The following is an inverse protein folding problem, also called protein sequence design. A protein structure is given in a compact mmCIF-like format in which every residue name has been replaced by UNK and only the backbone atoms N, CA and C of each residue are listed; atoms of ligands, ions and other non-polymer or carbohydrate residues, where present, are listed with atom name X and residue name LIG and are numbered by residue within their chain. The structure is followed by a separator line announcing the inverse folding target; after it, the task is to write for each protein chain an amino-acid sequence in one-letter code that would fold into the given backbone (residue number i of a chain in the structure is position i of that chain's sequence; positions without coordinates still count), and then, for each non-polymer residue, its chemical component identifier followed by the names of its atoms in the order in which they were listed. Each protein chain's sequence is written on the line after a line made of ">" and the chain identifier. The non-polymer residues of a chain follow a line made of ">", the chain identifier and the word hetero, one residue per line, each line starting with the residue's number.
data_IF_695624568907
#
_entry.id   IF_695624568907
#
_cell.length_a   1.000
_cell.length_b   1.000
_cell.length_c   1.000
_cell.angle_alpha   90.00
_cell.angle_beta   90.00
_cell.angle_gamma   90.00
#
_symmetry.space_group_name_H-M   'P 1'
#
loop_
_entity.id
_entity.type
_entity.pdbx_description
1 polymer ?
#
# COMPACT_ATOMS: atom_id res chain seq x y z
N UNK A 1 19.77 -18.43 -11.65
CA UNK A 1 19.10 -17.30 -11.06
C UNK A 1 19.82 -16.10 -11.27
N UNK A 2 18.71 -14.73 -12.25
CA UNK A 2 19.04 -13.61 -12.60
C UNK A 2 18.63 -13.14 -11.62
N UNK A 3 19.17 -12.89 -10.41
CA UNK A 3 19.87 -11.56 -9.46
C UNK A 3 19.75 -9.91 -10.46
N UNK A 4 18.97 -9.17 -10.30
CA UNK A 4 18.56 -8.34 -11.34
C UNK A 4 19.13 -6.96 -10.10
N UNK A 5 20.41 -6.51 -10.40
CA UNK A 5 20.64 -5.53 -9.41
C UNK A 5 19.80 -4.72 -8.55
N UNK A 6 19.86 -4.10 -7.46
CA UNK A 6 18.90 -4.14 -6.49
C UNK A 6 19.29 -2.60 -6.97
N UNK A 7 18.09 -1.36 -6.49
CA UNK A 7 18.23 -0.51 -5.87
C UNK A 7 18.18 -0.21 -3.88
N UNK A 8 19.59 -0.07 -4.29
CA UNK A 8 19.78 -0.05 -2.15
C UNK A 8 20.72 0.78 -1.79
N UNK A 9 20.00 1.98 -1.53
CA UNK A 9 20.99 3.07 -1.09
C UNK A 9 20.37 3.16 0.68
N UNK A 10 21.17 3.77 1.37
CA UNK A 10 20.95 4.07 2.19
C UNK A 10 22.34 4.99 2.50
N UNK A 11 21.86 6.55 2.50
CA UNK A 11 22.38 7.90 2.83
C UNK A 11 22.38 8.10 4.09
N UNK A 12 21.56 7.97 5.17
CA UNK A 12 21.67 8.40 6.38
C UNK A 12 21.41 9.41 6.55
N UNK A 13 22.07 10.15 7.20
CA UNK A 13 22.01 11.83 7.30
C UNK A 13 23.02 12.82 6.01
N UNK A 14 22.87 12.08 5.23
CA UNK A 14 24.21 12.49 4.09
C UNK A 14 23.02 12.72 2.79
N UNK A 15 24.28 12.56 1.66
CA UNK A 15 23.50 12.89 0.22
C UNK A 15 23.57 12.32 -0.74
N UNK A 16 22.78 11.94 -1.81
CA UNK A 16 23.12 11.23 -2.86
C UNK A 16 24.67 11.67 -3.67
N UNK A 17 24.66 12.61 -3.54
CA UNK A 17 25.97 13.75 -4.35
C UNK A 17 26.18 14.87 -3.80
N UNK A 18 27.29 15.47 -4.31
CA UNK A 18 27.60 17.13 -3.66
C UNK A 18 26.88 18.20 -4.41
N UNK A 19 25.82 17.97 -5.67
CA UNK A 19 24.95 18.83 -5.96
C UNK A 19 23.67 18.35 -5.35
N UNK A 20 23.07 17.59 -4.70
CA UNK A 20 21.79 17.37 -3.97
C UNK A 20 21.70 17.79 -2.63
N UNK A 21 21.05 18.19 -2.05
CA UNK A 21 21.13 18.64 -0.65
C UNK A 21 20.79 17.21 -0.09
N UNK A 22 21.23 17.47 1.54
CA UNK A 22 20.93 16.13 2.07
C UNK A 22 19.18 15.93 2.34
N UNK A 23 18.73 17.21 2.53
CA UNK A 23 17.21 17.02 3.16
C UNK A 23 16.32 17.64 1.61
N UNK A 24 15.16 17.54 1.43
CA UNK A 24 14.09 18.18 0.70
C UNK A 24 14.58 17.75 -0.93
N UNK A 25 14.94 16.93 -1.43
CA UNK A 25 15.51 15.83 -2.32
C UNK A 25 14.04 14.93 -2.69
N UNK A 26 14.30 14.43 -4.29
CA UNK A 26 13.62 13.35 -5.15
C UNK A 26 14.60 13.15 -5.54
N UNK A 27 14.23 11.35 -6.30
CA UNK A 27 14.84 10.89 -7.09
C UNK A 27 13.78 9.71 -7.67
N UNK A 28 14.16 9.46 -9.56
CA UNK A 28 13.75 8.82 -10.25
C UNK A 28 14.83 7.76 -10.79
N UNK A 29 14.39 6.53 -10.61
CA UNK A 29 15.32 5.52 -11.13
C UNK A 29 14.58 4.59 -12.24
N UNK A 30 14.50 4.32 -13.03
CA UNK A 30 14.00 3.67 -14.42
C UNK A 30 14.68 3.17 -15.20
N UNK A 31 14.22 1.44 -15.19
CA UNK A 31 15.00 1.01 -16.28
C UNK A 31 13.52 -0.40 -16.91
N UNK A 32 13.97 -0.67 -18.35
CA UNK A 32 13.34 -1.61 -19.22
C UNK A 32 14.05 -2.83 -18.82
N UNK A 33 13.46 -4.02 -18.40
CA UNK A 33 14.17 -5.36 -18.36
C UNK A 33 13.00 -6.42 -18.68
N UNK A 34 13.63 -7.48 -18.85
CA UNK A 34 12.80 -8.72 -19.11
C UNK A 34 13.38 -9.74 -18.13
N UNK A 35 11.92 -10.39 -17.62
CA UNK A 35 12.31 -11.14 -16.54
C UNK A 35 11.06 -12.77 -17.00
N UNK A 36 11.97 -13.97 -16.43
CA UNK A 36 11.03 -14.89 -16.93
C UNK A 36 9.40 -14.88 -16.47
N UNK A 37 8.92 -15.68 -17.16
CA UNK A 37 7.51 -15.75 -16.82
C UNK A 37 6.79 -16.33 -15.18
N UNK A 38 6.13 -15.63 -14.27
CA UNK A 38 6.09 -16.01 -13.29
C UNK A 38 5.66 -14.68 -12.53
N UNK A 39 4.93 -15.32 -10.95
CA UNK A 39 4.73 -14.68 -9.96
C UNK A 39 6.30 -14.28 -9.28
N UNK A 40 5.93 -12.75 -9.20
CA UNK A 40 7.26 -11.89 -8.28
C UNK A 40 6.61 -10.90 -7.16
N UNK A 41 7.35 -11.33 -6.31
CA UNK A 41 7.27 -10.22 -4.76
C UNK A 41 8.29 -9.06 -5.33
N UNK A 42 7.77 -7.63 -5.10
CA UNK A 42 7.94 -6.74 -5.34
C UNK A 42 7.83 -5.91 -3.94
N UNK A 43 9.36 -5.85 -3.38
CA UNK A 43 9.13 -4.84 -2.07
C UNK A 43 10.23 -3.90 -1.82
N UNK A 44 9.37 -2.67 -1.73
CA UNK A 44 10.06 -1.19 -1.87
C UNK A 44 10.13 -1.07 -0.20
N UNK A 45 11.66 -0.39 -0.40
CA UNK A 45 12.11 0.13 1.12
C UNK A 45 12.15 1.61 1.24
N UNK A 46 11.70 2.71 1.50
CA UNK A 46 11.59 3.52 2.00
C UNK A 46 12.08 4.52 3.18
N UNK A 47 12.51 5.70 2.75
CA UNK A 47 12.34 6.81 4.20
C UNK A 47 12.40 8.32 3.37
N UNK A 48 12.26 9.05 3.16
CA UNK A 48 10.78 9.35 3.80
C UNK A 48 9.65 8.06 2.81
N UNK A 49 9.32 8.77 1.50
CA UNK A 49 7.96 8.14 0.77
C UNK A 49 8.83 7.96 -0.67
N UNK A 50 8.22 6.94 -1.32
CA UNK A 50 8.19 5.96 -2.68
C UNK A 50 6.88 5.36 -3.38
N UNK A 51 7.49 5.27 -4.50
CA UNK A 51 6.02 4.38 -5.05
C UNK A 51 7.10 3.99 -6.72
N UNK A 52 6.33 2.66 -6.31
CA UNK A 52 6.96 1.55 -7.85
C UNK A 52 6.05 1.63 -9.30
N UNK A 53 6.10 1.74 -10.63
CA UNK A 53 5.48 1.78 -11.33
C UNK A 53 6.08 0.49 -12.25
N UNK A 54 5.26 -0.01 -12.65
CA UNK A 54 5.27 -0.88 -14.19
C UNK A 54 4.65 -0.20 -15.18
N UNK A 55 5.16 0.28 -16.31
CA UNK A 55 4.22 0.14 -17.56
C UNK A 55 3.92 1.50 -17.45
N UNK A 56 3.85 2.48 -16.73
CA UNK A 56 3.58 3.54 -16.01
C UNK A 56 2.36 3.56 -15.16
N UNK A 57 2.02 2.14 -14.58
CA UNK A 57 1.09 2.40 -13.32
C UNK A 57 1.33 1.81 -12.17
N UNK A 58 0.91 2.62 -11.28
CA UNK A 58 1.38 2.58 -9.70
C UNK A 58 1.24 1.25 -9.29
N UNK A 59 2.39 -0.12 -8.86
CA UNK A 59 1.54 -1.13 -7.97
C UNK A 59 1.83 -1.08 -6.71
N UNK A 60 2.72 -0.11 -6.21
CA UNK A 60 3.28 0.17 -4.63
C UNK A 60 3.09 1.99 -5.10
N UNK A 61 2.42 2.40 -3.61
CA UNK A 61 2.38 3.84 -3.70
C UNK A 61 2.21 4.35 -2.21
N UNK A 62 3.64 4.55 -1.42
CA UNK A 62 3.12 5.05 0.02
C UNK A 62 4.24 6.51 -0.29
N UNK A 63 3.45 7.41 -0.55
CA UNK A 63 4.07 9.06 -1.30
C UNK A 63 3.57 9.67 0.25
N UNK A 64 4.20 9.35 1.69
CA UNK A 64 3.88 9.93 2.73
C UNK A 64 5.75 10.00 3.39
N UNK A 65 5.40 11.34 4.30
CA UNK A 65 6.83 11.26 5.51
C UNK A 65 6.22 10.25 6.28
N UNK A 66 7.25 9.81 7.02
CA UNK A 66 7.76 9.21 7.77
C UNK A 66 9.50 7.93 7.77
N UNK A 67 9.76 7.65 8.74
CA UNK A 67 10.56 6.43 9.08
C UNK A 67 10.44 5.63 8.00
N UNK A 68 11.75 4.64 7.88
CA UNK A 68 11.92 2.91 7.44
C UNK A 68 10.95 2.26 7.28
N UNK A 69 10.48 2.48 6.44
CA UNK A 69 9.74 0.84 6.38
C UNK A 69 9.46 0.43 4.92
N UNK A 70 9.02 -0.55 5.19
CA UNK A 70 9.08 -1.57 3.41
C UNK A 70 7.05 -1.99 3.42
N UNK A 71 7.35 -1.85 1.84
CA UNK A 71 5.76 -2.75 1.57
C UNK A 71 5.97 -3.17 0.43
N UNK A 72 5.27 -4.44 0.32
CA UNK A 72 5.30 -5.29 -0.75
C UNK A 72 3.90 -5.49 -1.36
N UNK A 73 4.18 -6.27 -2.55
CA UNK A 73 3.24 -6.27 -3.68
C UNK A 73 3.70 -7.54 -3.94
N UNK A 74 2.84 -8.61 -4.95
CA UNK A 74 3.06 -9.87 -5.74
C UNK A 74 2.23 -9.62 -6.95
N UNK A 75 3.34 -9.88 -8.34
CA UNK A 75 2.58 -9.64 -9.55
C UNK A 75 3.14 -10.38 -10.36
N UNK A 76 1.84 -11.21 -11.24
CA UNK A 76 2.64 -11.47 -12.24
C UNK A 76 3.25 -10.97 -13.54
N UNK A 77 4.43 -11.65 -14.10
CA UNK A 77 5.49 -11.09 -14.63
C UNK A 77 5.54 -11.88 -16.18
N UNK A 78 4.87 -11.56 -17.14
CA UNK A 78 4.43 -12.22 -18.25
C UNK A 78 5.91 -12.61 -19.55
N UNK A 79 7.15 -12.31 -19.28
CA UNK A 79 8.19 -13.14 -19.86
C UNK A 79 8.56 -11.65 -20.97
N UNK A 80 7.61 -10.58 -21.28
CA UNK A 80 8.28 -9.54 -21.71
C UNK A 80 8.74 -8.40 -21.26
N UNK A 81 9.18 -7.66 -21.86
CA UNK A 81 9.93 -5.69 -21.88
C UNK A 81 9.14 -5.35 -20.87
N UNK A 82 9.12 -4.80 -19.47
CA UNK A 82 8.68 -3.94 -19.30
C UNK A 82 9.29 -3.12 -18.26
N UNK A 83 8.35 -1.71 -18.60
CA UNK A 83 9.20 -0.25 -17.89
C UNK A 83 9.22 -0.70 -16.21
N UNK A 84 10.35 -0.68 -15.36
CA UNK A 84 10.18 -0.23 -13.56
C UNK A 84 10.56 0.92 -13.68
N UNK A 85 9.76 1.57 -12.49
CA UNK A 85 10.15 3.22 -12.09
C UNK A 85 9.88 2.81 -10.90
N UNK A 86 11.06 3.50 -10.40
CA UNK A 86 10.86 4.12 -8.85
C UNK A 86 10.74 5.54 -8.52
N UNK A 87 10.31 5.92 -7.97
CA UNK A 87 10.07 7.18 -7.32
C UNK A 87 10.22 7.32 -5.77
N UNK A 88 11.05 8.53 -5.59
CA UNK A 88 11.09 8.55 -3.79
C UNK A 88 11.78 10.15 -3.66
N UNK A 89 11.32 10.39 -2.76
CA UNK A 89 11.66 11.51 -1.95
C UNK A 89 12.40 11.33 -0.80
N UNK A 90 13.07 11.93 -0.08
CA UNK A 90 13.52 12.86 1.27
C UNK A 90 12.82 14.41 1.42
N UNK A 91 12.08 13.97 2.83
CA UNK A 91 11.85 15.22 3.27
C UNK A 91 12.80 15.83 4.34
N UNK A 92 13.32 15.29 5.44
CA UNK A 92 14.43 15.41 6.20
C UNK A 92 14.46 14.32 6.90
N UNK A 93 16.29 14.31 7.22
CA UNK A 93 16.28 13.46 8.18
C UNK A 93 17.62 12.03 7.38
N UNK A 94 16.85 11.20 7.61
CA UNK A 94 17.71 9.53 7.33
C UNK A 94 17.03 9.34 5.95
N UNK A 95 17.65 9.33 5.03
CA UNK A 95 17.51 9.17 3.36
C UNK A 95 17.53 7.74 2.98
N UNK A 96 17.23 6.69 2.73
CA UNK A 96 16.93 5.32 2.16
C UNK A 96 15.68 4.86 1.05
N UNK A 97 16.17 4.21 0.19
CA UNK A 97 15.40 4.01 -0.94
C UNK A 97 16.07 2.53 -1.54
N UNK A 98 15.36 1.34 -1.53
CA UNK A 98 15.67 -0.37 -1.29
C UNK A 98 14.16 -0.78 -2.15
N UNK A 99 14.93 -1.38 -3.41
CA UNK A 99 14.05 -2.27 -4.34
C UNK A 99 14.70 -3.57 -4.39
N UNK A 100 13.61 -4.56 -4.09
CA UNK A 100 14.42 -6.28 -3.72
C UNK A 100 12.57 -6.93 -4.45
N UNK A 101 13.31 -7.65 -5.91
CA UNK A 101 12.36 -8.36 -6.84
C UNK A 101 12.93 -10.02 -6.38
N UNK A 102 11.91 -10.77 -5.67
CA UNK A 102 12.12 -12.20 -5.93
C UNK A 102 11.46 -12.83 -6.51
N UNK A 103 11.68 -14.56 -6.68
CA UNK A 103 10.12 -15.35 -7.21
C UNK A 103 9.77 -15.24 -5.96
N UNK A 104 8.19 -15.60 -6.15
CA UNK A 104 6.77 -15.69 -5.19
C UNK A 104 5.97 -17.05 -5.75
N UNK A 105 5.24 -17.34 -4.59
CA UNK A 105 3.92 -18.16 -5.09
C UNK A 105 3.21 -17.27 -5.09
N UNK A 106 2.37 -17.90 -6.11
CA UNK A 106 0.66 -17.08 -6.50
C UNK A 106 0.20 -16.52 -5.02
N UNK A 107 -0.34 -15.33 -5.32
CA UNK A 107 -0.88 -15.09 -4.04
C UNK A 107 -1.86 -16.46 -3.38
N UNK A 108 -1.81 -16.26 -2.02
CA UNK A 108 -3.15 -17.42 -2.00
C UNK A 108 -4.24 -16.50 -2.04
N UNK A 109 -5.16 -17.14 -2.85
CA UNK A 109 -6.63 -17.14 -2.58
C UNK A 109 -6.64 -16.28 -1.16
N UNK A 110 -7.55 -15.61 -1.16
CA UNK A 110 -8.07 -14.64 -0.11
C UNK A 110 -8.85 -15.80 0.33
N UNK A 111 -8.57 -15.97 1.16
CA UNK A 111 -10.44 -16.76 1.75
C UNK A 111 -11.40 -16.12 1.59
N UNK A 112 -12.66 -16.48 1.04
CA UNK A 112 -13.12 -15.67 0.49
C UNK A 112 -13.79 -14.63 1.51
N UNK A 113 -13.69 -13.28 0.77
CA UNK A 113 -13.58 -12.10 1.71
C UNK A 113 -15.51 -12.07 1.90
N UNK A 114 -15.64 -12.38 3.38
CA UNK A 114 -16.79 -12.46 3.80
C UNK A 114 -18.21 -11.75 3.14
N UNK A 115 -18.63 -11.95 2.13
CA UNK A 115 -19.72 -11.35 1.33
C UNK A 115 -20.42 -10.11 2.33
N UNK A 116 -20.79 -9.14 1.76
CA UNK A 116 -21.73 -7.93 3.22
C UNK A 116 -22.90 -8.84 2.71
N UNK A 117 -23.56 -9.36 4.02
CA UNK A 117 -24.80 -9.68 4.16
C UNK A 117 -25.62 -9.13 3.13
N UNK A 118 -26.12 -9.60 2.51
CA UNK A 118 -27.21 -9.38 1.31
C UNK A 118 -28.74 -9.15 1.73
N UNK A 119 -28.55 -7.98 2.69
CA UNK A 119 -29.98 -7.41 2.57
C UNK A 119 -30.31 -6.43 1.59
N UNK A 120 -31.25 -6.43 0.97
CA UNK A 120 -31.50 -5.11 0.04
C UNK A 120 -31.28 -3.89 0.50
N UNK A 121 -30.29 -3.25 0.95
CA UNK A 121 -29.71 -2.18 1.75
C UNK A 121 -29.36 -1.40 0.16
N UNK A 122 -30.35 -0.40 0.21
CA UNK A 122 -30.09 0.85 -0.31
C UNK A 122 -28.89 1.36 -0.09
N UNK A 123 -28.20 2.32 -0.71
CA UNK A 123 -27.08 3.33 0.04
C UNK A 123 -27.36 4.40 -0.50
N UNK A 124 -28.09 5.41 0.33
CA UNK A 124 -28.74 6.79 -0.21
C UNK A 124 -26.79 7.40 -0.64
N UNK A 125 -27.58 8.12 -1.91
CA UNK A 125 -26.60 9.35 -2.58
C UNK A 125 -26.20 10.03 -0.93
N UNK A 126 -24.75 10.35 -0.87
CA UNK A 126 -23.92 11.26 0.18
C UNK A 126 -24.00 10.35 1.53
N UNK A 127 -24.35 9.03 1.55
CA UNK A 127 -24.71 8.64 3.11
C UNK A 127 -23.42 7.14 2.80
N UNK A 128 -23.24 6.77 3.85
CA UNK A 128 -22.12 5.69 4.20
C UNK A 128 -23.36 4.89 4.37
N UNK A 129 -22.91 3.46 4.05
CA UNK A 129 -24.24 2.17 5.23
C UNK A 129 -22.76 2.03 5.82
N UNK A 130 -23.09 1.99 7.39
CA UNK A 130 -22.28 1.47 8.30
C UNK A 130 -22.41 0.30 9.00
N UNK A 131 -22.01 -1.09 9.12
CA UNK A 131 -22.39 -2.70 9.29
C UNK A 131 -21.08 -2.57 10.36
N UNK A 132 -21.50 -3.29 11.49
CA UNK A 132 -20.46 -3.59 13.03
C UNK A 132 -21.21 -5.08 12.89
N UNK A 133 -19.61 -5.63 13.09
CA UNK A 133 -19.88 -6.79 13.96
C UNK A 133 -19.25 -6.83 15.02
N UNK A 134 -19.67 -8.75 15.99
CA UNK A 134 -18.38 -8.70 16.99
C UNK A 134 -17.54 -9.71 16.55
N UNK A 135 -16.82 -9.43 15.74
CA UNK A 135 -15.59 -10.42 15.56
C UNK A 135 -14.73 -9.31 14.04
N UNK A 136 -13.68 -9.94 13.98
CA UNK A 136 -12.96 -9.45 13.36
C UNK A 136 -12.13 -10.19 11.71
N UNK A 137 -13.83 -10.65 11.55
CA UNK A 137 -13.52 -11.37 10.03
C UNK A 137 -14.08 -11.32 9.08
N UNK A 138 -15.80 -10.15 9.69
CA UNK A 138 -16.77 -9.86 9.29
C UNK A 138 -17.65 -10.96 8.78
N UNK A 139 -17.66 -11.95 9.73
CA UNK A 139 -18.02 -13.10 9.49
C UNK A 139 -19.52 -13.10 10.19
N UNK A 140 -21.16 -13.64 9.25
CA UNK A 140 -22.15 -13.62 9.77
C UNK A 140 -23.05 -12.99 9.11
N UNK A 141 -24.24 -12.16 10.51
CA UNK A 141 -24.79 -10.97 10.00
C UNK A 141 -24.03 -9.49 10.91
N UNK A 142 -24.28 -8.30 10.38
CA UNK A 142 -24.04 -7.07 11.25
C UNK A 142 -24.56 -7.34 12.41
N UNK A 143 -24.21 -6.79 13.65
CA UNK A 143 -24.35 -7.25 15.31
C UNK A 143 -25.31 -5.20 15.01
N UNK A 144 -24.70 -4.69 14.20
CA UNK A 144 -25.60 -3.04 13.50
C UNK A 144 -25.16 -2.62 12.55
N UNK A 145 -26.39 -1.87 12.31
CA UNK A 145 -26.01 -1.07 11.06
C UNK A 145 -26.72 0.13 10.95
N UNK A 146 -26.01 1.24 10.68
CA UNK A 146 -25.81 2.75 10.83
C UNK A 146 -25.79 3.49 9.37
N UNK A 147 -26.70 4.08 8.65
CA UNK A 147 -26.42 5.15 7.88
C UNK A 147 -25.75 6.74 8.35
N UNK A 148 -24.68 6.96 7.93
CA UNK A 148 -23.89 7.90 7.65
C UNK A 148 -23.89 8.83 7.32
N UNK A 149 -24.42 10.16 7.09
CA UNK A 149 -24.27 11.42 6.70
C UNK A 149 -22.95 11.98 6.01
N UNK A 150 -22.95 12.47 5.14
CA UNK A 150 -21.69 13.32 4.52
C UNK A 150 -20.75 14.18 5.06
N UNK A 151 -21.69 14.77 5.91
CA UNK A 151 -21.83 16.46 6.54
C UNK A 151 -20.91 15.87 8.11
N UNK A 152 -20.73 14.76 8.20
CA UNK A 152 -19.67 13.99 8.84
C UNK A 152 -18.38 14.22 8.20
N UNK A 153 -17.12 15.37 8.26
CA UNK A 153 -15.92 15.10 7.58
C UNK A 153 -15.51 14.28 8.52
N UNK A 154 -14.43 13.59 7.93
CA UNK A 154 -14.43 12.03 7.10
C UNK A 154 -15.32 11.27 8.26
N UNK A 155 -15.56 9.88 7.88
CA UNK A 155 -16.02 8.61 8.68
C UNK A 155 -14.83 8.78 10.12
N UNK A 156 -15.01 9.81 11.35
CA UNK A 156 -14.15 9.64 12.13
C UNK A 156 -15.17 9.69 13.50
N UNK A 157 -15.38 8.15 13.26
CA UNK A 157 -16.28 7.60 14.74
C UNK A 157 -15.13 7.75 15.96
N UNK A 158 -15.09 7.59 16.27
CA UNK A 158 -14.07 7.75 17.79
C UNK A 158 -15.48 7.45 19.01
N UNK A 159 -15.12 6.17 19.23
CA UNK A 159 -15.92 5.28 20.53
C UNK A 159 -14.98 5.13 21.71
N UNK A 160 -13.97 5.64 21.31
CA UNK A 160 -12.68 5.75 22.39
C UNK A 160 -13.16 4.47 23.41
N UNK A 161 -13.12 3.70 24.94
CA UNK A 161 -13.69 2.66 25.03
C UNK A 161 -14.68 2.38 24.94
N UNK A 162 -15.53 2.97 24.16
CA UNK A 162 -17.20 2.16 24.15
C UNK A 162 -17.17 1.59 22.88
N UNK A 163 -18.54 1.60 22.61
CA UNK A 163 -19.04 0.45 21.61
C UNK A 163 -19.96 1.21 20.49
N UNK A 164 -20.38 0.75 19.17
CA UNK A 164 -21.35 1.91 18.36
C UNK A 164 -22.86 1.81 18.96
N UNK A 165 -22.90 0.47 19.03
CA UNK A 165 -24.03 0.29 19.79
C UNK A 165 -23.97 -0.72 20.71
N UNK A 166 -25.22 -0.79 21.90
CA UNK A 166 -24.92 -1.80 22.83
C UNK A 166 -25.05 -3.48 22.29
N UNK A 167 -24.07 -3.97 22.71
CA UNK A 167 -24.23 -5.68 21.91
C UNK A 167 -23.15 -5.74 20.79
N UNK A 168 -22.50 -4.90 20.54
CA UNK A 168 -21.65 -4.58 19.41
C UNK A 168 -20.27 -4.35 20.54
N UNK A 169 -19.34 -5.96 20.43
CA UNK A 169 -18.64 -5.99 21.58
C UNK A 169 -17.16 -6.81 20.87
#
# INVERSE_FOLDING_TARGET
>A
MQTVQDINFNWGYGSPGPSVPPDYFSARYQRTMTMSPGYYEFTLGMDDGARLLIDGQVVINDWRIGSFRQISTVRYVDGNAHNYVVEYFEDTGQAAVQLSIQPSAPPQPQPPQPQPPSGNWTVPQNQWLAQFFNNTDLAGGPAYIQYVGRGAYPLDLDWGNGSPAPGVN
#
